data_IF_977397926917
#
_entry.id   IF_977397926917
#
_cell.length_a   1.000
_cell.length_b   1.000
_cell.length_c   1.000
_cell.angle_alpha   90.00
_cell.angle_beta   90.00
_cell.angle_gamma   90.00
#
_symmetry.space_group_name_H-M   'P 1'
#
loop_
_entity.id
_entity.type
_entity.pdbx_description
1 polymer ?
#
# COMPACT_ATOMS: atom_id res chain seq x y z
N UNK A 1 -17.85 -0.54 -13.66
CA UNK A 1 -16.27 -1.27 -13.76
C UNK A 1 -15.12 -0.50 -13.03
N UNK A 2 -14.77 -0.62 -12.28
CA UNK A 2 -13.36 -0.28 -12.07
C UNK A 2 -12.50 -1.04 -11.47
N UNK A 3 -11.60 -0.83 -12.34
CA UNK A 3 -9.73 -1.50 -11.91
C UNK A 3 -9.55 -0.94 -11.34
N UNK A 4 -8.71 -1.56 -10.30
CA UNK A 4 -7.92 -1.19 -9.10
C UNK A 4 -6.75 -1.87 -9.86
N UNK A 5 -5.46 -0.42 -9.69
CA UNK A 5 -3.69 -1.35 -9.95
C UNK A 5 -3.14 -0.37 -9.07
N UNK A 6 -2.16 -0.95 -8.43
CA UNK A 6 -1.08 -0.31 -7.81
C UNK A 6 0.24 -0.42 -8.60
N UNK A 7 0.78 0.56 -8.96
CA UNK A 7 2.10 0.42 -9.81
C UNK A 7 3.25 0.68 -8.62
N UNK A 8 4.06 0.48 -8.84
CA UNK A 8 5.68 0.71 -8.20
C UNK A 8 5.66 2.20 -9.11
N UNK A 9 6.32 3.38 -8.68
CA UNK A 9 7.18 4.85 -9.22
C UNK A 9 8.24 3.51 -9.81
N UNK A 10 8.65 3.68 -11.00
CA UNK A 10 9.64 3.33 -11.67
C UNK A 10 10.89 4.50 -11.93
N UNK A 11 9.89 5.78 -11.74
CA UNK A 11 11.02 6.76 -12.15
C UNK A 11 11.55 7.36 -10.95
N UNK A 12 12.68 7.30 -10.85
CA UNK A 12 13.75 7.62 -9.60
C UNK A 12 13.39 8.90 -9.17
N UNK A 13 12.51 8.64 -7.92
CA UNK A 13 12.26 10.04 -7.10
C UNK A 13 12.34 11.27 -7.87
N UNK A 14 10.80 11.38 -7.71
CA UNK A 14 10.24 12.62 -8.19
C UNK A 14 10.04 13.83 -7.56
N UNK A 15 11.34 13.97 -7.46
CA UNK A 15 12.20 15.58 -6.97
C UNK A 15 12.42 16.09 -8.08
N UNK A 16 12.21 17.40 -8.38
CA UNK A 16 12.55 18.49 -9.30
C UNK A 16 14.04 18.77 -9.88
N UNK A 17 14.45 18.34 -9.12
CA UNK A 17 15.68 17.87 -9.17
C UNK A 17 16.81 17.24 -9.81
N UNK A 18 16.34 17.65 -11.05
CA UNK A 18 17.26 16.43 -12.42
C UNK A 18 18.33 16.49 -12.46
N UNK A 19 19.39 16.77 -11.17
CA UNK A 19 20.91 17.42 -11.34
C UNK A 19 21.39 16.17 -10.02
N UNK A 20 20.90 15.36 -9.44
CA UNK A 20 21.14 14.88 -8.31
C UNK A 20 21.42 13.97 -8.40
N UNK A 21 22.20 12.66 -8.15
CA UNK A 21 21.99 11.07 -7.74
C UNK A 21 21.43 10.21 -9.28
N UNK A 22 22.60 10.06 -10.06
CA UNK A 22 22.07 8.68 -10.49
C UNK A 22 21.37 8.10 -10.67
N UNK A 23 19.67 7.97 -11.25
CA UNK A 23 19.00 6.70 -10.87
C UNK A 23 19.24 5.68 -11.14
N UNK A 24 20.44 4.78 -11.33
CA UNK A 24 21.34 3.40 -10.73
C UNK A 24 21.04 3.20 -9.07
N UNK A 25 20.81 4.19 -8.15
CA UNK A 25 21.07 3.85 -6.88
C UNK A 25 19.86 3.47 -6.75
N UNK A 26 18.74 3.90 -7.20
CA UNK A 26 17.12 4.09 -6.38
C UNK A 26 16.55 2.31 -7.28
N UNK A 27 17.46 1.41 -8.34
CA UNK A 27 16.79 -0.07 -8.83
C UNK A 27 16.31 -0.65 -7.46
N UNK A 28 15.07 -1.25 -8.06
CA UNK A 28 14.23 -1.90 -7.28
C UNK A 28 13.82 -3.21 -8.01
N UNK A 29 13.92 -4.54 -7.56
CA UNK A 29 13.24 -5.38 -7.78
C UNK A 29 12.07 -6.16 -6.97
N UNK A 30 10.94 -6.21 -7.75
CA UNK A 30 9.97 -6.72 -7.28
C UNK A 30 8.46 -7.74 -7.88
N UNK A 31 8.12 -8.26 -7.22
CA UNK A 31 7.10 -9.12 -7.90
C UNK A 31 5.91 -8.42 -7.40
N UNK A 32 4.65 -8.32 -8.08
CA UNK A 32 3.11 -8.50 -7.99
C UNK A 32 2.54 -9.86 -8.21
N UNK A 33 1.65 -9.57 -7.08
CA UNK A 33 0.86 -10.63 -7.13
C UNK A 33 -0.63 -10.08 -6.69
N UNK A 34 -1.76 -10.94 -7.63
CA UNK A 34 -3.21 -10.88 -7.14
C UNK A 34 -3.33 -11.51 -6.37
N UNK A 35 -4.30 -12.05 -5.17
CA UNK A 35 -5.18 -12.85 -5.21
C UNK A 35 -6.13 -12.56 -4.02
N UNK A 36 -7.61 -12.95 -4.20
CA UNK A 36 -8.57 -12.73 -2.98
C UNK A 36 -8.90 -11.30 -2.86
N UNK A 37 -8.97 -10.42 -4.00
CA UNK A 37 -9.40 -9.07 -4.16
C UNK A 37 -8.02 -8.27 -3.01
N UNK A 38 -6.37 -8.78 -2.91
CA UNK A 38 -5.59 -8.15 -2.59
C UNK A 38 -4.27 -7.90 -3.78
N UNK A 39 -3.62 -7.11 -3.89
CA UNK A 39 -3.07 -7.15 -4.50
C UNK A 39 -1.60 -6.76 -3.75
N UNK A 40 -0.59 -7.36 -3.91
CA UNK A 40 0.81 -7.63 -2.76
C UNK A 40 1.50 -7.08 -3.93
N UNK A 41 2.52 -6.14 -3.33
CA UNK A 41 4.04 -5.72 -4.03
C UNK A 41 5.31 -6.00 -3.11
N UNK A 42 5.85 -6.94 -3.13
CA UNK A 42 6.99 -7.27 -2.44
C UNK A 42 8.06 -7.67 -3.23
N UNK A 43 9.36 -6.44 -2.43
CA UNK A 43 10.41 -6.59 -3.12
C UNK A 43 11.52 -5.89 -2.28
N UNK A 44 12.43 -5.59 -3.09
CA UNK A 44 14.01 -5.00 -2.58
C UNK A 44 14.97 -3.31 -3.30
N UNK A 45 15.22 -2.64 -2.61
CA UNK A 45 16.42 -2.15 -3.42
C UNK A 45 17.62 -2.62 -3.89
N UNK A 46 17.79 -2.80 -5.16
CA UNK A 46 19.45 -3.11 -5.43
C UNK A 46 20.57 -2.36 -4.98
N UNK A 47 20.82 -1.27 -4.70
CA UNK A 47 21.86 -0.96 -3.75
C UNK A 47 22.45 -1.23 -2.34
N UNK A 48 21.36 -1.24 -1.78
CA UNK A 48 20.97 -1.50 -0.35
C UNK A 48 20.58 -2.69 0.34
N UNK A 49 19.76 -3.42 -0.79
CA UNK A 49 19.02 -4.53 -0.49
C UNK A 49 17.88 -4.13 0.69
N UNK A 50 17.58 -2.98 0.83
CA UNK A 50 16.37 -2.60 1.59
C UNK A 50 15.01 -3.68 1.26
N UNK A 51 14.50 -4.75 2.56
CA UNK A 51 13.06 -4.75 1.89
C UNK A 51 12.38 -3.66 2.21
N UNK A 52 10.99 -4.04 1.33
CA UNK A 52 9.61 -3.00 1.18
C UNK A 52 8.48 -4.40 0.70
N UNK A 53 7.15 -4.03 1.28
CA UNK A 53 6.30 -4.68 0.88
C UNK A 53 4.92 -3.61 0.95
N UNK A 54 3.83 -3.61 -0.04
CA UNK A 54 2.45 -3.06 -0.67
C UNK A 54 1.60 -3.82 -0.37
N UNK A 55 0.23 -3.90 0.95
CA UNK A 55 -0.23 -4.61 0.23
C UNK A 55 -1.91 -3.48 0.44
N UNK A 56 -2.39 -4.28 -0.84
CA UNK A 56 -3.68 -3.02 -0.90
C UNK A 56 -4.84 -4.54 -1.44
N UNK A 57 -5.73 -4.12 -0.28
CA UNK A 57 -7.04 -4.68 -0.39
C UNK A 57 -8.12 -3.83 -0.92
N UNK A 58 -8.56 -4.57 -1.81
CA UNK A 58 -10.05 -4.45 -2.47
C UNK A 58 -11.22 -4.82 -1.68
N UNK A 59 -12.22 -3.98 -0.94
CA UNK A 59 -13.15 -4.17 -0.26
C UNK A 59 -14.87 -3.67 -1.17
N UNK A 60 -15.39 -4.33 -1.43
CA UNK A 60 -16.58 -3.88 -1.98
C UNK A 60 -18.30 -4.06 -1.18
N UNK A 61 -19.16 -3.15 -1.33
CA UNK A 61 -20.03 -2.80 -0.83
C UNK A 61 -21.27 -3.79 -1.98
N UNK A 62 -21.78 -5.02 -2.37
CA UNK A 62 -22.30 -5.67 -3.62
C UNK A 62 -21.72 -5.32 -4.25
N UNK A 63 -22.15 -6.41 -5.46
CA UNK A 63 -20.86 -6.63 -6.98
C UNK A 63 -20.29 -7.50 -6.67
N UNK A 64 -19.38 -7.61 -7.46
CA UNK A 64 -18.38 -9.15 -7.26
C UNK A 64 -17.10 -7.89 -7.68
N UNK A 65 -15.52 -8.96 -7.31
CA UNK A 65 -14.49 -8.34 -7.63
C UNK A 65 -14.12 -9.68 -8.41
N UNK A 66 -12.63 -9.03 -9.29
CA UNK A 66 -11.86 -10.85 -9.84
C UNK A 66 -10.40 -10.17 -10.08
N UNK A 67 -10.10 -10.89 -9.52
CA UNK A 67 -8.59 -10.85 -9.60
C UNK A 67 -8.08 -11.31 -11.35
N UNK A 68 -7.18 -10.01 -11.43
CA UNK A 68 -6.37 -10.09 -13.11
C UNK A 68 -5.20 -10.57 -12.73
N UNK A 69 -3.89 -10.44 -13.59
CA UNK A 69 -2.68 -9.74 -13.79
C UNK A 69 -2.59 -8.57 -13.43
N UNK A 70 -1.95 -8.14 -12.16
CA UNK A 70 -1.83 -7.43 -11.45
C UNK A 70 -2.93 -6.07 -11.05
N UNK A 71 -3.95 -6.39 -11.10
CA UNK A 71 -5.12 -5.97 -10.87
C UNK A 71 -5.94 -7.14 -10.48
N UNK A 72 -6.95 -5.96 -9.66
CA UNK A 72 -8.68 -6.18 -9.11
C UNK A 72 -9.42 -5.85 -10.05
N UNK A 73 -10.53 -6.11 -10.94
CA UNK A 73 -11.98 -5.53 -11.44
C UNK A 73 -13.21 -5.60 -10.51
N UNK A 74 -13.67 -4.81 -10.23
CA UNK A 74 -14.57 -4.23 -9.58
C UNK A 74 -16.28 -4.37 -10.38
N UNK A 75 -16.82 -5.11 -10.24
CA UNK A 75 -18.12 -4.57 -11.14
C UNK A 75 -19.32 -4.92 -10.38
N UNK A 76 -20.32 -3.76 -10.71
CA UNK A 76 -21.60 -3.18 -9.67
C UNK A 76 -21.99 -3.45 -8.94
N UNK A 77 -20.60 -2.73 -7.82
CA UNK A 77 -20.42 -2.24 -6.67
C UNK A 77 -21.32 -1.12 -6.20
N UNK A 78 -21.94 -1.10 -5.44
CA UNK A 78 -22.20 0.13 -4.57
C UNK A 78 -21.31 1.24 -4.39
N UNK A 79 -20.29 0.71 -3.58
CA UNK A 79 -19.37 1.52 -2.82
C UNK A 79 -17.96 0.31 -3.01
N UNK A 80 -17.20 1.15 -2.78
CA UNK A 80 -15.61 0.46 -2.98
C UNK A 80 -14.94 0.86 -1.98
N UNK A 81 -14.15 0.68 -1.13
CA UNK A 81 -12.84 0.45 0.11
C UNK A 81 -11.92 0.00 -0.13
N UNK A 82 -11.18 0.98 -0.24
CA UNK A 82 -9.66 0.61 -1.00
C UNK A 82 -8.29 0.99 0.84
N UNK A 83 -7.86 -0.68 1.34
CA UNK A 83 -6.90 -0.19 2.38
C UNK A 83 -5.33 -0.54 1.47
N UNK A 84 -4.71 0.35 2.06
CA UNK A 84 -3.53 0.23 1.54
C UNK A 84 -2.16 0.20 2.65
N UNK A 85 -1.35 -0.42 3.11
CA UNK A 85 -0.40 -0.88 4.38
C UNK A 85 0.83 -0.73 3.26
N UNK A 86 2.00 0.42 3.76
CA UNK A 86 3.32 -0.09 3.27
C UNK A 86 4.48 -0.30 4.34
N UNK A 87 5.03 -0.96 4.01
CA UNK A 87 6.34 -0.98 4.77
C UNK A 87 7.35 -1.68 4.50
N UNK A 88 8.66 -1.32 5.36
CA UNK A 88 10.20 -1.75 5.17
C UNK A 88 10.25 -2.38 5.99
N UNK A 89 11.96 -2.98 6.08
CA UNK A 89 12.79 -3.44 6.75
C UNK A 89 13.69 -2.66 7.56
N UNK A 90 13.06 -1.29 7.27
CA UNK A 90 14.09 0.05 7.60
C UNK A 90 13.96 0.13 9.56
N UNK A 91 15.04 0.44 9.89
CA UNK A 91 14.84 1.20 11.34
C UNK A 91 16.00 1.82 11.61
N UNK A 92 15.29 3.01 11.96
CA UNK A 92 16.37 3.98 12.60
C UNK A 92 17.57 3.10 14.00
N UNK A 93 18.52 2.46 13.31
CA UNK A 93 19.37 1.95 14.51
C UNK A 93 20.80 1.79 13.98
N UNK A 94 21.70 2.64 14.28
CA UNK A 94 23.22 2.94 13.79
C UNK A 94 23.76 1.40 14.44
N UNK A 95 24.89 0.92 13.92
CA UNK A 95 25.02 0.99 12.47
C UNK A 95 24.58 0.35 11.26
N UNK A 96 23.84 -0.68 11.28
CA UNK A 96 23.10 -1.14 10.70
C UNK A 96 21.82 -0.25 10.09
N UNK A 97 20.66 0.20 10.51
CA UNK A 97 19.40 0.45 9.97
C UNK A 97 18.26 -0.35 9.59
N UNK A 98 18.48 -1.57 10.05
CA UNK A 98 17.64 -2.54 9.92
C UNK A 98 16.88 -3.37 10.48
N UNK A 99 15.61 -3.99 10.88
CA UNK A 99 15.11 -4.93 11.55
C UNK A 99 15.87 -6.29 11.50
N UNK A 100 16.59 -6.98 10.42
CA UNK A 100 16.78 -8.03 10.10
C UNK A 100 15.44 -8.48 9.63
N UNK A 101 14.41 -8.49 9.44
CA UNK A 101 13.61 -9.19 9.15
C UNK A 101 13.65 -9.94 7.42
N UNK A 102 12.95 -11.11 6.97
CA UNK A 102 12.86 -11.57 6.26
C UNK A 102 11.86 -11.13 5.38
N UNK A 103 11.95 -10.94 3.74
CA UNK A 103 10.87 -10.51 3.01
C UNK A 103 9.27 -11.07 2.94
N UNK A 104 9.10 -11.80 3.79
CA UNK A 104 8.18 -12.55 4.07
C UNK A 104 7.78 -11.92 5.50
N UNK A 105 8.81 -12.00 6.68
CA UNK A 105 8.41 -11.31 7.53
C UNK A 105 7.49 -9.61 7.20
N UNK A 106 8.75 -9.13 6.63
CA UNK A 106 7.92 -7.70 6.44
C UNK A 106 6.75 -7.80 5.52
N UNK A 107 6.53 -8.89 4.43
CA UNK A 107 4.89 -8.57 3.71
C UNK A 107 4.14 -9.33 5.04
N UNK A 108 3.84 -10.44 5.98
CA UNK A 108 3.30 -10.61 7.09
C UNK A 108 2.81 -9.55 7.63
N UNK A 109 3.49 -8.84 8.14
CA UNK A 109 3.48 -7.49 9.04
C UNK A 109 2.83 -6.58 8.98
N UNK A 110 3.14 -6.14 7.25
CA UNK A 110 2.41 -4.56 5.92
C UNK A 110 0.81 -6.08 6.25
N UNK A 111 0.63 -7.02 5.86
CA UNK A 111 -0.43 -8.26 5.68
C UNK A 111 -1.47 -7.70 6.69
N UNK A 112 -0.78 -8.12 7.83
CA UNK A 112 -1.64 -7.83 9.40
C UNK A 112 -2.06 -6.61 9.66
N UNK A 113 -1.78 -5.24 9.09
CA UNK A 113 -2.23 -4.21 9.22
C UNK A 113 -3.79 -4.16 8.58
N UNK A 114 -3.51 -4.26 7.25
CA UNK A 114 -4.65 -4.21 5.78
C UNK A 114 -5.81 -5.38 6.68
N UNK A 115 -5.52 -6.61 6.82
CA UNK A 115 -6.00 -7.33 7.41
C UNK A 115 -7.08 -6.85 8.47
N UNK A 116 -6.21 -6.54 9.63
CA UNK A 116 -6.88 -5.62 10.68
C UNK A 116 -7.79 -4.58 10.17
N UNK A 117 -7.36 -3.97 9.65
CA UNK A 117 -8.58 -2.47 8.60
C UNK A 117 -9.49 -3.05 8.31
N UNK A 118 -9.08 -3.78 7.33
CA UNK A 118 -10.65 -4.66 6.90
C UNK A 118 -11.88 -5.59 7.54
N UNK A 119 -11.10 -6.24 8.83
CA UNK A 119 -11.88 -6.85 9.09
C UNK A 119 -12.59 -5.71 10.12
N UNK A 120 -12.19 -4.31 10.60
CA UNK A 120 -12.62 -3.59 11.39
C UNK A 120 -13.88 -2.71 9.90
N UNK A 121 -14.18 -2.55 8.67
CA UNK A 121 -14.53 -2.45 7.80
C UNK A 121 -15.85 -3.09 7.75
N UNK A 122 -15.63 -4.68 7.74
CA UNK A 122 -16.30 -5.73 7.40
C UNK A 122 -17.29 -5.76 8.83
N UNK A 123 -17.11 -6.00 9.52
CA UNK A 123 -17.38 -5.82 10.99
C UNK A 123 -18.10 -4.87 11.63
N UNK A 124 -17.67 -3.58 11.43
CA UNK A 124 -18.02 -2.03 12.51
C UNK A 124 -18.66 -1.42 11.21
N UNK A 125 -17.91 -0.68 10.58
CA UNK A 125 -18.19 0.14 9.05
C UNK A 125 -17.20 0.68 8.32
N UNK A 126 -16.92 1.21 7.80
CA UNK A 126 -15.92 2.22 6.59
C UNK A 126 -15.67 3.53 7.84
N UNK A 127 -16.93 4.31 8.41
CA UNK A 127 -16.81 5.44 9.66
C UNK A 127 -16.40 5.40 10.57
N UNK A 128 -16.12 3.36 11.02
CA UNK A 128 -15.57 3.40 12.10
C UNK A 128 -13.87 3.91 11.75
N UNK A 129 -13.15 3.51 11.13
CA UNK A 129 -12.38 2.72 10.64
C UNK A 129 -11.58 4.37 10.58
N UNK A 130 -12.51 4.95 9.46
CA UNK A 130 -12.28 6.30 9.43
C UNK A 130 -12.01 7.22 10.96
N UNK A 131 -13.09 6.99 12.08
CA UNK A 131 -12.75 7.86 12.73
C UNK A 131 -11.57 7.32 13.69
N UNK A 132 -10.90 5.89 13.56
CA UNK A 132 -10.35 5.35 14.56
C UNK A 132 -8.78 6.32 13.62
N UNK A 133 -8.69 6.20 12.45
CA UNK A 133 -7.44 6.75 11.69
C UNK A 133 -7.78 8.27 11.67
N UNK A 134 -8.49 9.12 11.82
CA UNK A 134 -8.23 10.83 11.97
C UNK A 134 -8.37 11.14 13.66
N UNK A 135 -8.27 9.85 14.47
CA UNK A 135 -8.24 10.09 15.81
C UNK A 135 -6.68 9.88 16.37
N UNK A 136 -5.99 9.35 15.63
CA UNK A 136 -4.68 9.11 15.77
C UNK A 136 -3.85 10.34 15.55
N UNK A 137 -3.45 10.91 16.90
CA UNK A 137 -2.25 12.06 16.86
C UNK A 137 -1.49 12.22 16.00
N UNK A 138 -1.32 13.55 14.92
CA UNK A 138 -0.03 14.30 14.25
C UNK A 138 0.74 14.00 14.32
N UNK A 139 1.32 12.48 15.06
CA UNK A 139 2.66 12.15 15.44
C UNK A 139 3.50 12.25 14.06
N UNK A 140 2.89 12.36 13.12
CA UNK A 140 3.53 12.37 11.90
C UNK A 140 3.57 13.68 11.00
N UNK A 141 4.61 14.00 10.53
CA UNK A 141 4.69 15.32 9.71
C UNK A 141 3.72 15.61 8.59
N UNK A 142 3.24 16.48 8.26
CA UNK A 142 1.91 16.68 7.21
C UNK A 142 2.75 15.37 6.08
N UNK A 143 3.47 15.74 5.67
CA UNK A 143 4.26 15.10 4.54
C UNK A 143 3.42 13.67 4.49
N UNK A 144 3.42 12.63 5.24
CA UNK A 144 2.99 11.48 5.02
C UNK A 144 1.24 11.12 4.94
N UNK A 145 0.72 12.28 4.94
CA UNK A 145 -1.16 11.89 5.06
C UNK A 145 -1.20 12.04 3.49
N UNK A 146 -1.77 11.24 2.85
CA UNK A 146 -2.65 11.80 1.65
C UNK A 146 -3.72 12.00 1.83
N UNK A 147 -4.44 13.21 1.72
CA UNK A 147 -5.98 13.33 1.93
C UNK A 147 -6.78 11.84 1.24
N UNK A 148 -7.93 11.03 1.75
CA UNK A 148 -8.61 10.25 1.55
C UNK A 148 -9.46 11.42 0.34
N UNK A 149 -8.88 10.95 -0.64
CA UNK A 149 -10.21 11.86 -1.73
C UNK A 149 -11.77 10.72 -1.54
N UNK A 150 -12.94 11.12 -1.14
CA UNK A 150 -13.91 10.10 -1.61
C UNK A 150 -13.73 10.88 -3.28
N UNK A 151 -14.07 9.92 -4.24
CA UNK A 151 -14.44 9.81 -5.22
C UNK A 151 -16.38 10.21 -5.13
N UNK A 152 -16.34 11.51 -5.71
CA UNK A 152 -17.68 11.66 -6.15
C UNK A 152 -18.38 10.74 -7.15
N UNK A 153 -19.68 10.41 -6.69
CA UNK A 153 -20.17 9.21 -7.20
C UNK A 153 -20.53 10.19 -9.15
N UNK A 154 -19.59 9.36 -9.92
CA UNK A 154 -19.94 9.60 -11.40
C UNK A 154 -21.57 10.00 -12.05
N UNK A 155 -21.81 11.08 -12.91
CA UNK A 155 -22.89 11.26 -12.86
C UNK A 155 -23.94 10.07 -13.77
#
# INVERSE_FOLDING_TARGET
NLDVRVEPDNEAGGGSNKNTIQAQSYQREWETTVKDALISIDGQLKDNQMRFSSQTKVLTEGGTTEDGDEKVTVKDAKAVTIITSIGTDYKNDYPVYRTGESQEQVASRVRAYVDKAADTVVNDSYDTLKQAHDALPDILPEACFLPFQTLDPLP
#
